data_IF_451844729256
#
_entry.id   IF_451844729256
#
_cell.length_a   1.000
_cell.length_b   1.000
_cell.length_c   1.000
_cell.angle_alpha   90.00
_cell.angle_beta   90.00
_cell.angle_gamma   90.00
#
_symmetry.space_group_name_H-M   'P 1'
#
loop_
_entity.id
_entity.type
_entity.pdbx_description
1 polymer ?
#
# COMPACT_ATOMS: atom_id res chain seq x y z
N UNK A 1 -8.70 -7.89 -40.10
CA UNK A 1 -8.45 -7.57 -38.81
C UNK A 1 -7.01 -7.72 -38.58
N UNK A 2 -6.53 -8.26 -38.14
CA UNK A 2 -5.00 -8.27 -37.65
C UNK A 2 -3.89 -7.83 -39.14
N UNK A 3 -4.40 -8.12 -40.24
CA UNK A 3 -3.33 -7.76 -41.52
C UNK A 3 -3.54 -6.19 -41.71
N UNK A 4 -5.15 -5.23 -41.78
CA UNK A 4 -5.27 -4.54 -41.60
C UNK A 4 -4.73 -3.59 -40.41
N UNK A 5 -4.98 -4.06 -39.22
CA UNK A 5 -4.72 -3.43 -38.13
C UNK A 5 -2.91 -3.08 -38.06
N UNK A 6 -2.29 -4.07 -38.72
CA UNK A 6 -0.80 -3.98 -38.72
C UNK A 6 -0.64 -3.07 -40.00
N UNK A 7 -1.16 -3.03 -41.25
CA UNK A 7 -0.89 -2.07 -41.71
C UNK A 7 -1.38 -0.86 -41.40
N UNK A 8 -2.31 -0.19 -40.71
CA UNK A 8 -2.51 0.99 -40.12
C UNK A 8 -1.71 1.32 -39.32
N UNK A 9 -0.89 0.41 -38.34
CA UNK A 9 0.26 0.89 -37.62
C UNK A 9 1.56 1.13 -38.38
N UNK A 10 1.90 0.28 -39.46
CA UNK A 10 2.98 0.60 -40.17
C UNK A 10 3.20 1.71 -40.86
N UNK A 11 1.57 2.73 -40.53
CA UNK A 11 1.39 3.58 -41.49
C UNK A 11 2.38 4.87 -41.04
N UNK A 12 3.05 5.48 -41.64
CA UNK A 12 3.59 7.05 -41.30
C UNK A 12 2.94 8.03 -40.57
N UNK A 13 1.61 7.60 -40.90
CA UNK A 13 0.82 9.17 -40.65
C UNK A 13 0.06 8.64 -38.92
N UNK A 14 0.58 8.91 -38.29
CA UNK A 14 0.23 9.33 -36.97
C UNK A 14 -1.26 8.87 -36.63
N UNK A 15 -2.04 9.88 -37.18
CA UNK A 15 -3.99 9.60 -37.31
C UNK A 15 -4.26 8.27 -37.02
N UNK A 16 -3.37 7.76 -38.21
CA UNK A 16 -3.77 6.33 -38.60
C UNK A 16 -3.47 5.20 -37.62
N UNK A 17 -2.32 5.21 -37.27
CA UNK A 17 -1.52 4.47 -36.21
C UNK A 17 -2.10 4.75 -34.66
N UNK A 18 -2.56 5.69 -34.08
CA UNK A 18 -3.77 6.50 -33.04
C UNK A 18 -5.23 5.58 -33.17
N UNK A 19 -5.45 6.08 -34.36
CA UNK A 19 -7.04 4.88 -34.65
C UNK A 19 -6.73 3.35 -34.52
N UNK A 20 -5.68 3.29 -35.52
CA UNK A 20 -6.11 1.48 -35.14
C UNK A 20 -5.46 1.10 -33.40
N UNK A 21 -4.48 1.73 -32.79
CA UNK A 21 -4.50 1.08 -31.41
C UNK A 21 -5.53 1.49 -30.46
N UNK A 22 -6.65 2.19 -30.80
CA UNK A 22 -8.15 2.36 -30.17
C UNK A 22 -8.60 1.22 -30.49
N UNK A 23 -9.01 1.36 -32.22
CA UNK A 23 -9.61 -0.33 -32.78
C UNK A 23 -9.09 -1.00 -31.93
N UNK A 24 -8.12 -1.86 -31.83
CA UNK A 24 -7.66 -3.07 -31.09
C UNK A 24 -7.69 -3.03 -29.78
N UNK A 25 -7.87 -1.76 -29.14
CA UNK A 25 -8.38 -1.91 -27.56
C UNK A 25 -9.58 -2.17 -27.19
N UNK A 26 -10.56 -1.56 -28.36
CA UNK A 26 -12.31 -1.70 -28.59
C UNK A 26 -12.20 -3.40 -28.84
N UNK A 27 -11.51 -3.98 -29.77
CA UNK A 27 -11.97 -5.11 -30.08
C UNK A 27 -11.38 -5.84 -29.30
N UNK A 28 -10.29 -6.07 -28.28
CA UNK A 28 -10.13 -7.26 -27.11
C UNK A 28 -11.21 -6.66 -26.07
N UNK A 29 -11.78 -5.07 -25.59
CA UNK A 29 -13.26 -4.86 -24.41
C UNK A 29 -14.07 -5.59 -25.25
N UNK A 30 -14.29 -5.63 -26.16
CA UNK A 30 -15.73 -6.71 -26.69
C UNK A 30 -15.58 -8.05 -26.81
N UNK A 31 -14.60 -8.45 -26.71
CA UNK A 31 -13.81 -10.13 -26.59
C UNK A 31 -13.75 -10.62 -28.57
N UNK A 32 -13.94 -9.30 -29.35
CA UNK A 32 -13.79 -9.92 -30.69
C UNK A 32 -12.41 -9.79 -30.82
N UNK A 33 -11.31 -9.34 -30.27
CA UNK A 33 -10.07 -9.91 -30.91
C UNK A 33 -9.37 -10.15 -29.69
N UNK A 34 -8.65 -11.41 -29.64
CA UNK A 34 -7.83 -12.13 -29.09
C UNK A 34 -6.19 -12.22 -29.37
N UNK A 35 -5.23 -11.40 -29.42
CA UNK A 35 -4.11 -11.77 -29.93
C UNK A 35 -3.47 -12.91 -29.10
N UNK A 36 -3.10 -13.95 -30.24
CA UNK A 36 -1.95 -15.20 -29.46
C UNK A 36 -0.53 -14.21 -29.81
N UNK A 37 0.29 -15.42 -29.25
CA UNK A 37 1.79 -14.53 -29.00
C UNK A 37 2.25 -14.44 -30.21
N UNK A 38 2.03 -14.58 -31.63
CA UNK A 38 2.70 -13.82 -33.02
C UNK A 38 2.11 -12.64 -32.51
N UNK A 39 0.76 -12.11 -32.24
CA UNK A 39 0.14 -10.59 -32.49
C UNK A 39 0.41 -9.98 -31.51
N UNK A 40 0.86 -10.53 -30.29
CA UNK A 40 1.25 -10.22 -28.95
C UNK A 40 3.04 -9.52 -29.10
N UNK A 41 3.83 -10.37 -29.98
CA UNK A 41 5.46 -9.75 -29.83
C UNK A 41 5.38 -8.63 -31.03
N UNK A 42 4.25 -8.61 -32.19
CA UNK A 42 4.16 -7.47 -33.15
C UNK A 42 3.77 -6.40 -32.33
N UNK A 43 2.75 -6.82 -31.64
CA UNK A 43 2.11 -4.92 -31.44
C UNK A 43 3.13 -4.63 -30.26
N UNK A 44 4.02 -5.75 -29.53
CA UNK A 44 5.31 -5.07 -28.87
C UNK A 44 6.26 -4.39 -29.30
N UNK A 45 6.69 -4.42 -30.57
CA UNK A 45 7.64 -4.05 -31.66
C UNK A 45 7.02 -2.87 -32.17
N UNK A 46 5.76 -2.88 -32.00
CA UNK A 46 5.07 -1.46 -32.91
C UNK A 46 5.31 -0.63 -31.67
N UNK A 47 4.65 -0.95 -30.58
CA UNK A 47 4.62 -0.54 -29.10
C UNK A 47 5.92 0.74 -28.81
N UNK A 48 6.96 -0.27 -29.05
CA UNK A 48 8.52 0.00 -28.82
C UNK A 48 9.13 1.24 -29.82
N UNK A 49 8.47 1.03 -30.86
CA UNK A 49 8.90 1.80 -32.07
C UNK A 49 8.16 3.09 -32.20
N UNK A 50 6.84 3.49 -31.45
CA UNK A 50 6.32 4.45 -31.82
C UNK A 50 6.95 6.01 -30.56
N UNK A 51 7.19 7.08 -31.07
CA UNK A 51 7.79 7.67 -30.71
C UNK A 51 6.95 9.16 -30.25
N UNK A 52 5.55 8.91 -30.21
CA UNK A 52 4.85 9.67 -30.08
C UNK A 52 3.97 9.34 -29.03
N UNK A 53 4.48 10.08 -27.77
CA UNK A 53 3.45 9.67 -26.34
C UNK A 53 2.45 9.84 -26.52
N UNK A 54 1.44 10.14 -27.46
CA UNK A 54 -0.16 10.40 -27.72
C UNK A 54 -0.80 8.77 -28.34
N UNK A 55 0.17 8.35 -28.59
CA UNK A 55 -0.16 7.55 -29.26
C UNK A 55 0.61 6.20 -28.64
N UNK A 56 1.55 6.10 -28.06
CA UNK A 56 1.96 4.94 -27.73
C UNK A 56 1.42 4.89 -26.49
N UNK A 57 0.76 6.15 -25.85
CA UNK A 57 -0.23 5.41 -24.94
C UNK A 57 -1.36 4.81 -24.95
N UNK A 58 -2.06 5.05 -25.97
CA UNK A 58 -3.23 4.30 -26.63
C UNK A 58 -2.96 2.56 -27.10
N UNK A 59 -1.69 2.65 -27.18
CA UNK A 59 -0.73 1.42 -27.44
C UNK A 59 -0.86 0.50 -26.57
N UNK A 60 -0.18 0.77 -25.31
CA UNK A 60 0.02 0.72 -23.93
C UNK A 60 -1.62 0.47 -23.31
N UNK A 61 -2.49 1.21 -23.42
CA UNK A 61 -3.86 0.72 -23.32
C UNK A 61 -4.46 0.01 -23.68
N UNK A 62 -4.37 -0.41 -24.87
CA UNK A 62 -4.65 -1.87 -25.66
C UNK A 62 -4.28 -2.98 -25.60
N UNK A 63 -3.16 -3.04 -25.06
CA UNK A 63 -2.01 -4.20 -24.62
C UNK A 63 -2.50 -4.34 -22.73
N UNK A 64 -2.67 -3.50 -22.18
CA UNK A 64 -3.49 -3.67 -20.63
C UNK A 64 -4.56 -4.22 -21.33
N UNK A 65 -5.59 -3.94 -21.89
CA UNK A 65 -6.48 -4.45 -21.88
C UNK A 65 -7.09 -6.47 -22.31
N UNK A 66 -5.89 -6.64 -22.98
CA UNK A 66 -5.39 -7.59 -23.18
C UNK A 66 -4.85 -8.94 -21.89
N UNK A 67 -4.10 -8.25 -21.30
CA UNK A 67 -3.52 -8.59 -20.09
C UNK A 67 -4.82 -9.30 -19.21
N UNK A 68 -5.49 -7.79 -18.98
CA UNK A 68 -6.68 -8.39 -17.94
C UNK A 68 -7.77 -9.03 -18.39
N UNK A 69 -7.95 -9.17 -19.56
CA UNK A 69 -8.84 -10.47 -20.37
C UNK A 69 -8.31 -11.85 -20.18
N UNK A 70 -6.96 -12.07 -20.60
CA UNK A 70 -6.49 -12.79 -20.82
C UNK A 70 -6.31 -13.56 -19.05
N UNK A 71 -5.65 -12.83 -18.17
CA UNK A 71 -6.01 -13.23 -16.65
C UNK A 71 -7.18 -13.61 -16.24
N UNK A 72 -7.94 -13.53 -16.71
CA UNK A 72 -9.20 -14.66 -16.53
C UNK A 72 -9.55 -15.40 -16.83
N UNK A 73 -8.57 -16.02 -17.93
CA UNK A 73 -8.74 -17.20 -18.76
C UNK A 73 -8.27 -17.82 -18.59
N UNK A 74 -7.34 -18.17 -17.90
CA UNK A 74 -5.80 -19.18 -17.56
C UNK A 74 -6.12 -19.60 -16.10
N UNK A 75 -7.00 -20.58 -15.65
CA UNK A 75 -6.91 -21.06 -14.72
C UNK A 75 -7.55 -20.45 -13.34
N UNK A 76 -8.85 -21.11 -13.04
CA UNK A 76 -9.32 -21.44 -12.01
C UNK A 76 -11.22 -22.15 -12.07
N UNK A 77 -10.71 -23.58 -12.24
CA UNK A 77 -12.06 -24.06 -11.87
C UNK A 77 -12.31 -24.07 -10.39
N UNK A 78 -13.61 -23.09 -10.30
CA UNK A 78 -14.10 -22.59 -9.02
C UNK A 78 -14.84 -23.83 -8.08
N UNK A 79 -14.38 -24.30 -7.39
CA UNK A 79 -14.98 -25.35 -7.10
C UNK A 79 -16.69 -24.45 -6.46
N UNK A 80 -17.38 -25.30 -6.96
CA UNK A 80 -19.02 -24.28 -6.90
C UNK A 80 -19.10 -24.69 -5.30
N UNK A 81 -19.28 -24.19 -4.60
CA UNK A 81 -20.41 -23.97 -3.10
C UNK A 81 -19.40 -22.76 -2.30
N UNK A 82 -20.10 -21.22 -2.17
CA UNK A 82 -20.26 -20.60 -1.23
C UNK A 82 -18.27 -19.27 -1.60
N UNK A 83 -18.78 -18.96 -2.78
CA UNK A 83 -18.06 -16.99 -2.80
C UNK A 83 -18.57 -16.34 -1.80
N UNK A 84 -18.00 -15.69 -0.65
CA UNK A 84 -18.31 -14.66 0.07
C UNK A 84 -19.12 -13.53 -0.57
N UNK A 85 -20.01 -13.37 -0.58
CA UNK A 85 -20.41 -11.82 -1.34
C UNK A 85 -19.35 -10.88 -0.38
N UNK A 86 -18.27 -10.19 -1.29
CA UNK A 86 -17.93 -9.15 -0.45
C UNK A 86 -16.05 -9.49 -0.26
N UNK A 87 -15.75 -8.66 -1.13
CA UNK A 87 -14.33 -8.52 -0.91
C UNK A 87 -13.64 -7.54 -0.05
N UNK A 88 -12.03 -7.15 0.36
CA UNK A 88 -11.99 -5.63 0.56
C UNK A 88 -12.26 -4.44 -0.64
N UNK A 89 -12.00 -5.25 -1.75
CA UNK A 89 -12.02 -3.86 -2.66
C UNK A 89 -13.59 -3.53 -3.03
N UNK A 90 -14.97 -4.32 -2.74
CA UNK A 90 -16.13 -4.25 -2.92
C UNK A 90 -16.52 -3.08 -1.56
N UNK A 91 -15.79 -3.80 -0.39
CA UNK A 91 -16.21 -3.13 1.23
C UNK A 91 -15.43 -1.58 1.23
N UNK A 92 -14.59 -1.54 0.53
CA UNK A 92 -13.86 -0.21 0.27
C UNK A 92 -14.68 0.90 -0.76
N UNK A 93 -15.28 0.42 -2.13
CA UNK A 93 -15.66 1.08 -3.04
C UNK A 93 -16.68 1.60 -2.78
N UNK A 94 -17.88 0.63 -2.70
CA UNK A 94 -19.48 0.36 -1.90
C UNK A 94 -19.40 1.97 -1.04
N UNK A 95 -18.35 2.58 -0.60
CA UNK A 95 -18.36 3.74 0.17
C UNK A 95 -18.34 5.05 -0.50
N UNK A 96 -17.87 5.06 -2.12
CA UNK A 96 -18.61 6.06 -2.97
C UNK A 96 -19.66 6.38 -3.88
N UNK A 97 -20.25 4.70 -3.37
CA UNK A 97 -22.05 5.35 -4.04
C UNK A 97 -23.13 6.18 -3.58
N UNK A 98 -22.44 5.98 -1.80
CA UNK A 98 -23.12 7.36 -1.31
C UNK A 98 -22.49 8.44 -1.67
N UNK A 99 -23.57 9.69 -1.07
CA UNK A 99 -22.76 11.26 -1.60
C UNK A 99 -21.72 11.40 -1.02
N UNK A 100 -20.90 11.74 -1.93
CA UNK A 100 -19.04 11.59 -1.62
C UNK A 100 -18.53 13.29 -2.10
N UNK A 101 -17.61 13.48 -1.23
CA UNK A 101 -16.99 14.93 -1.98
C UNK A 101 -15.66 13.91 -2.18
N UNK A 102 -14.75 14.25 -3.17
CA UNK A 102 -13.44 14.13 -3.83
C UNK A 102 -12.98 15.77 -3.19
N UNK A 103 -11.95 15.72 -2.61
CA UNK A 103 -11.41 17.25 -1.79
C UNK A 103 -9.73 17.01 -2.72
N UNK A 104 -9.64 18.15 -3.63
CA UNK A 104 -8.65 18.18 -4.34
C UNK A 104 -7.75 19.83 -3.95
N UNK A 105 -6.74 19.82 -3.64
CA UNK A 105 -6.12 21.03 -3.84
C UNK A 105 -5.54 22.02 -4.84
N UNK A 106 -5.90 23.15 -4.86
CA UNK A 106 -5.97 24.40 -5.69
C UNK A 106 -4.86 25.37 -5.06
N UNK A 107 -3.61 25.34 -5.48
CA UNK A 107 -2.70 26.36 -5.61
C UNK A 107 -3.05 27.08 -6.61
N UNK A 108 -3.43 28.54 -5.88
CA UNK A 108 -3.31 29.75 -7.06
C UNK A 108 -2.40 30.15 -8.69
N UNK A 109 -1.11 29.49 -8.09
CA UNK A 109 0.26 29.21 -8.95
C UNK A 109 0.17 27.65 -9.45
N UNK A 110 -0.20 26.47 -8.70
CA UNK A 110 -0.23 25.59 -9.29
C UNK A 110 -1.27 24.22 -8.88
N UNK A 111 -1.68 23.17 -9.82
CA UNK A 111 -2.23 22.07 -9.77
C UNK A 111 -1.43 21.00 -8.98
N UNK A 112 -1.97 20.62 -7.81
CA UNK A 112 -0.76 19.61 -7.19
C UNK A 112 -1.83 18.64 -7.51
N UNK A 113 -1.27 17.15 -7.44
CA UNK A 113 -1.79 15.78 -7.22
C UNK A 113 -2.48 15.33 -8.91
N UNK A 114 -2.26 15.90 -9.57
CA UNK A 114 -3.31 16.22 -10.69
C UNK A 114 -3.23 14.97 -11.54
N UNK A 115 -2.56 14.26 -12.04
CA UNK A 115 -2.48 12.41 -12.47
C UNK A 115 -3.24 12.03 -11.14
N UNK A 116 -2.70 11.90 -10.39
CA UNK A 116 -3.66 11.21 -8.85
C UNK A 116 -4.96 11.31 -9.14
N UNK A 117 -5.61 12.75 -9.32
CA UNK A 117 -6.89 12.50 -8.86
C UNK A 117 -7.76 12.79 -10.90
N UNK A 118 -6.86 12.79 -11.93
CA UNK A 118 -7.39 12.32 -12.80
C UNK A 118 -7.59 10.84 -13.10
N UNK A 119 -6.93 10.00 -12.26
CA UNK A 119 -6.88 8.50 -12.54
C UNK A 119 -7.70 8.37 -11.25
N UNK A 120 -8.17 8.66 -10.17
CA UNK A 120 -9.55 8.50 -9.29
C UNK A 120 -10.54 8.88 -9.93
N UNK A 121 -10.64 9.82 -10.89
CA UNK A 121 -11.93 10.18 -11.45
C UNK A 121 -12.31 8.92 -12.52
N UNK A 122 -11.09 8.25 -13.27
CA UNK A 122 -11.67 7.07 -14.13
C UNK A 122 -12.33 6.16 -13.12
N UNK A 123 -11.81 5.99 -12.37
CA UNK A 123 -11.77 4.67 -11.33
C UNK A 123 -13.49 5.04 -10.75
N UNK A 124 -13.96 6.17 -10.55
CA UNK A 124 -15.15 6.47 -10.14
C UNK A 124 -16.00 7.45 -11.46
N UNK A 125 -16.41 5.83 -12.24
CA UNK A 125 -17.08 6.37 -13.49
C UNK A 125 -18.51 7.06 -12.77
N UNK A 126 -18.93 8.06 -13.87
CA UNK A 126 -20.33 9.22 -13.23
C UNK A 126 -21.16 8.35 -13.08
N UNK A 127 -22.02 7.21 -14.21
CA UNK A 127 -22.67 6.55 -14.45
C UNK A 127 -22.86 5.56 -12.69
N UNK A 128 -22.09 5.10 -12.39
CA UNK A 128 -21.42 4.09 -11.29
C UNK A 128 -22.09 5.25 -9.80
N UNK A 129 -20.87 5.87 -10.05
CA UNK A 129 -20.85 6.87 -8.55
C UNK A 129 -21.25 8.24 -8.83
N UNK A 130 -22.50 8.37 -9.34
CA UNK A 130 -23.41 9.86 -10.00
C UNK A 130 -23.73 10.61 -8.79
N UNK A 131 -23.28 10.46 -7.82
CA UNK A 131 -23.13 11.49 -5.77
C UNK A 131 -21.94 12.03 -5.54
N UNK A 132 -20.76 11.60 -6.43
CA UNK A 132 -19.21 11.84 -6.13
C UNK A 132 -19.01 12.99 -6.79
N UNK A 133 -18.85 14.02 -5.99
CA UNK A 133 -18.61 15.57 -6.52
C UNK A 133 -16.99 15.92 -6.00
N UNK A 134 -16.24 16.33 -7.36
CA UNK A 134 -14.65 16.95 -7.36
C UNK A 134 -14.71 18.31 -7.05
N UNK A 135 -14.15 18.55 -5.67
CA UNK A 135 -14.35 20.13 -4.94
C UNK A 135 -12.96 20.85 -5.18
N UNK A 136 -12.30 22.15 -5.71
CA UNK A 136 -11.13 22.50 -5.46
C UNK A 136 -11.27 22.91 -3.88
N UNK A 137 -10.66 22.70 -3.19
CA UNK A 137 -9.71 23.65 -1.82
C UNK A 137 -8.80 24.81 -2.11
N UNK A 138 -9.23 26.06 -2.21
CA UNK A 138 -8.31 27.14 -2.11
C UNK A 138 -7.03 26.75 -0.76
N UNK A 139 -5.86 26.76 -1.12
CA UNK A 139 -4.89 26.92 0.21
C UNK A 139 -5.19 27.91 0.98
N UNK A 140 -5.29 29.18 0.60
CA UNK A 140 -5.29 30.54 1.69
C UNK A 140 -6.76 30.53 2.37
N UNK A 141 -7.83 29.91 1.81
CA UNK A 141 -9.15 30.76 3.31
C UNK A 141 -10.15 29.21 2.61
N UNK A 142 -10.09 27.77 3.05
CA UNK A 142 -10.94 26.89 2.60
C UNK A 142 -12.03 27.71 3.58
N UNK A 143 -13.36 27.31 2.92
CA UNK A 143 -14.76 27.77 3.29
C UNK A 143 -15.18 26.24 4.00
N UNK A 144 -14.52 25.13 4.87
CA UNK A 144 -14.26 24.06 5.31
C UNK A 144 -16.07 23.80 5.94
N UNK A 145 -16.55 25.03 6.82
CA UNK A 145 -18.22 24.71 6.98
C UNK A 145 -19.43 24.72 5.61
N UNK A 146 -18.85 25.23 4.73
CA UNK A 146 -19.53 25.49 3.19
C UNK A 146 -19.07 24.17 2.46
N UNK A 147 -18.30 23.88 3.06
CA UNK A 147 -17.70 22.63 1.58
C UNK A 147 -18.05 21.18 2.41
N UNK A 148 -18.49 21.26 3.52
CA UNK A 148 -18.56 19.87 4.17
C UNK A 148 -20.03 19.56 4.95
N UNK A 149 -20.78 19.25 4.23
CA UNK A 149 -22.43 18.65 4.66
C UNK A 149 -22.29 17.93 5.80
N UNK A 150 -23.29 17.53 6.53
CA UNK A 150 -23.47 16.50 7.80
C UNK A 150 -23.53 15.16 6.51
N UNK A 151 -23.38 13.69 6.59
CA UNK A 151 -23.31 12.52 6.74
C UNK A 151 -23.10 12.21 5.41
N UNK A 152 -22.05 13.26 4.31
CA UNK A 152 -21.03 12.82 3.66
C UNK A 152 -19.99 12.18 3.39
N UNK A 153 -19.53 11.31 2.50
CA UNK A 153 -17.98 10.25 2.30
C UNK A 153 -17.28 11.87 1.90
N UNK A 154 -16.06 11.92 2.47
CA UNK A 154 -15.15 12.56 2.59
C UNK A 154 -14.01 11.72 2.22
N UNK A 155 -13.67 12.32 0.51
CA UNK A 155 -12.57 11.62 -0.02
C UNK A 155 -11.37 12.49 -0.04
N UNK A 156 -9.93 12.56 1.03
CA UNK A 156 -8.89 13.56 0.42
C UNK A 156 -7.91 13.28 -0.34
N UNK A 157 -8.10 13.50 -1.43
CA UNK A 157 -6.73 13.38 -2.27
C UNK A 157 -5.34 14.56 -1.90
N UNK A 158 -4.23 13.79 -1.91
CA UNK A 158 -3.02 14.46 -1.11
C UNK A 158 -3.17 14.67 0.44
N UNK A 159 -2.22 15.33 0.94
CA UNK A 159 -1.77 14.81 2.73
C UNK A 159 -2.45 16.23 3.29
N UNK A 160 -3.67 15.77 4.15
CA UNK A 160 -4.12 16.43 5.00
C UNK A 160 -3.44 18.03 5.42
N UNK A 161 -2.17 18.37 6.12
CA UNK A 161 -1.39 19.22 6.10
C UNK A 161 -1.05 20.04 5.29
N UNK A 162 -1.37 19.91 3.49
CA UNK A 162 -1.40 21.05 2.96
C UNK A 162 -2.82 21.75 2.71
N UNK A 163 -3.45 21.28 3.52
CA UNK A 163 -5.08 21.76 3.20
C UNK A 163 -5.24 23.24 4.73
N UNK A 164 -4.27 22.79 5.36
CA UNK A 164 -4.33 23.98 6.69
C UNK A 164 -4.79 22.97 8.02
N UNK A 165 -4.10 23.80 8.87
CA UNK A 165 -4.76 23.79 9.69
C UNK A 165 -5.84 22.92 10.48
N UNK A 166 -7.02 24.00 10.37
CA UNK A 166 -8.64 23.60 10.35
C UNK A 166 -8.59 22.19 9.60
N UNK A 167 -7.81 21.73 8.30
CA UNK A 167 -8.00 20.44 7.88
C UNK A 167 -7.56 19.41 8.95
N UNK A 168 -6.63 19.80 9.14
CA UNK A 168 -5.58 18.53 10.30
C UNK A 168 -6.61 18.42 11.16
N UNK A 169 -7.24 19.47 12.22
CA UNK A 169 -8.23 19.26 13.27
C UNK A 169 -9.74 18.28 13.09
N UNK A 170 -10.05 18.73 11.66
CA UNK A 170 -11.20 18.41 11.02
C UNK A 170 -11.48 16.53 10.78
N UNK A 171 -9.93 16.35 10.12
CA UNK A 171 -9.42 14.95 9.47
C UNK A 171 -9.06 14.20 10.86
N UNK A 172 -8.61 14.76 12.25
CA UNK A 172 -8.16 13.89 12.76
C UNK A 172 -7.93 12.44 12.59
N UNK A 173 -6.71 11.74 12.42
CA UNK A 173 -6.09 10.80 11.87
C UNK A 173 -5.29 9.80 13.31
N UNK A 174 -5.52 10.35 14.56
CA UNK A 174 -5.16 9.86 15.64
C UNK A 174 -5.43 8.26 16.27
N UNK A 175 -6.80 8.08 15.86
CA UNK A 175 -7.16 6.99 15.94
C UNK A 175 -6.38 5.51 14.46
N UNK A 176 -5.95 6.16 13.20
CA UNK A 176 -4.88 5.40 12.58
C UNK A 176 -3.33 5.27 13.09
N UNK A 177 -2.63 3.76 12.59
CA UNK A 177 -1.69 3.16 13.05
C UNK A 177 -0.53 3.83 11.86
N UNK A 178 -0.87 4.28 10.62
CA UNK A 178 0.00 4.79 9.64
C UNK A 178 -0.40 6.72 9.84
N UNK A 179 0.59 7.72 9.88
CA UNK A 179 -0.18 8.86 9.34
C UNK A 179 1.09 9.46 8.78
N UNK A 180 0.64 11.07 8.45
CA UNK A 180 1.81 11.91 8.05
C UNK A 180 1.40 12.95 9.36
N UNK A 181 2.92 13.34 9.54
CA UNK A 181 3.09 14.49 10.54
C UNK A 181 2.17 15.73 10.26
N UNK A 182 1.11 16.30 11.45
CA UNK A 182 0.69 17.53 11.12
C UNK A 182 1.47 18.23 11.09
N UNK A 183 2.47 18.42 10.93
CA UNK A 183 3.23 19.83 10.65
C UNK A 183 2.73 20.55 9.37
N UNK A 184 2.14 21.72 9.38
CA UNK A 184 2.12 22.04 8.07
C UNK A 184 3.54 22.37 6.91
N UNK A 185 2.96 22.43 5.80
CA UNK A 185 3.92 22.30 4.83
C UNK A 185 4.77 23.99 4.87
N UNK A 186 6.70 23.27 5.20
CA UNK A 186 7.29 24.58 5.35
C UNK A 186 7.46 25.83 4.43
N UNK A 187 7.61 26.50 4.58
CA UNK A 187 7.77 27.79 3.76
C UNK A 187 8.94 27.44 2.88
N UNK A 188 9.85 27.46 3.68
CA UNK A 188 11.50 27.36 3.07
C UNK A 188 11.29 25.90 2.16
N UNK A 189 11.00 24.79 1.78
CA UNK A 189 11.03 23.47 0.98
C UNK A 189 10.57 24.50 -0.46
N UNK A 190 11.44 24.51 -1.44
CA UNK A 190 11.38 24.89 -2.73
C UNK A 190 10.82 23.44 -3.54
N UNK A 191 10.05 24.11 -4.68
CA UNK A 191 9.30 22.73 -5.64
C UNK A 191 10.50 21.71 -5.43
N UNK A 192 10.28 20.81 -5.91
CA UNK A 192 10.70 19.46 -6.28
C UNK A 192 12.03 19.22 -5.06
N UNK A 193 11.90 19.23 -3.98
CA UNK A 193 13.11 19.13 -2.96
C UNK A 193 11.80 18.48 -1.95
N UNK A 194 12.87 17.52 -1.44
CA UNK A 194 12.17 16.76 -0.13
C UNK A 194 12.84 17.51 1.32
N UNK A 195 11.75 18.03 1.95
CA UNK A 195 11.82 18.01 3.26
C UNK A 195 12.69 17.28 4.28
N UNK A 196 13.73 18.19 4.51
CA UNK A 196 14.59 16.98 5.57
C UNK A 196 14.26 16.46 6.81
N UNK A 197 13.20 16.85 7.44
CA UNK A 197 12.90 17.07 8.70
C UNK A 197 11.95 16.09 9.01
N UNK A 198 10.63 16.59 8.40
CA UNK A 198 9.18 15.59 8.78
C UNK A 198 8.21 15.24 7.94
N UNK A 199 7.91 16.67 6.93
CA UNK A 199 6.74 17.09 6.25
C UNK A 199 6.37 15.68 5.08
N UNK A 200 7.39 15.04 4.51
CA UNK A 200 7.94 14.23 3.63
C UNK A 200 8.03 12.45 4.25
N UNK A 201 7.23 12.78 5.33
CA UNK A 201 7.66 11.08 6.31
C UNK A 201 6.27 10.56 6.42
N UNK A 202 6.00 9.19 6.24
CA UNK A 202 5.16 8.65 7.03
C UNK A 202 5.83 8.20 8.70
N UNK A 203 4.71 8.23 9.48
CA UNK A 203 5.53 7.25 10.96
C UNK A 203 3.99 6.73 11.05
N UNK A 204 4.46 5.37 11.89
CA UNK A 204 3.87 4.57 12.94
C UNK A 204 3.59 4.80 14.01
N UNK A 205 2.59 4.53 14.72
CA UNK A 205 2.02 4.60 15.68
C UNK A 205 1.70 3.42 17.08
N UNK A 206 1.41 2.67 18.04
CA UNK A 206 1.06 1.62 18.11
C UNK A 206 0.73 1.88 19.84
N UNK A 207 -0.59 1.39 19.92
CA UNK A 207 -1.31 1.91 21.09
C UNK A 207 -1.63 3.68 21.45
N UNK A 208 -1.80 4.02 20.58
CA UNK A 208 -1.61 5.61 20.38
C UNK A 208 -0.45 6.33 20.51
N UNK A 209 0.90 6.09 20.57
CA UNK A 209 2.03 6.09 20.81
C UNK A 209 3.06 6.30 19.68
N UNK A 210 3.60 7.12 18.99
CA UNK A 210 4.62 7.41 18.19
C UNK A 210 5.81 6.46 18.41
N UNK A 211 6.37 6.22 17.35
CA UNK A 211 7.36 4.76 17.23
C UNK A 211 8.54 5.88 16.61
N UNK A 212 9.40 5.95 17.76
CA UNK A 212 10.58 7.01 17.04
C UNK A 212 11.56 6.15 16.74
N UNK A 213 11.54 4.79 16.27
CA UNK A 213 12.69 4.21 16.03
C UNK A 213 12.89 4.29 14.41
N UNK A 214 14.13 4.19 13.46
CA UNK A 214 14.08 5.11 12.13
C UNK A 214 12.99 3.94 11.14
N UNK A 215 13.42 2.37 11.72
CA UNK A 215 12.33 1.36 11.03
C UNK A 215 11.21 1.60 11.03
N UNK A 216 10.91 2.85 11.66
CA UNK A 216 8.79 2.92 11.67
C UNK A 216 8.62 4.05 10.92
N UNK A 217 9.62 5.35 10.45
CA UNK A 217 9.77 5.97 9.42
C UNK A 217 9.75 5.86 8.24
N UNK A 218 8.63 5.85 7.35
CA UNK A 218 8.80 5.85 5.94
C UNK A 218 9.01 6.96 4.65
N UNK A 219 10.40 7.29 4.38
CA UNK A 219 10.52 8.87 3.83
C UNK A 219 10.66 8.20 2.20
N UNK A 220 10.82 9.21 1.67
CA UNK A 220 11.01 9.40 -0.03
C UNK A 220 12.89 9.15 0.25
N UNK A 221 12.97 8.14 -0.80
CA UNK A 221 14.59 7.70 -1.13
C UNK A 221 14.97 7.68 -1.98
N UNK A 222 15.82 8.12 -2.81
CA UNK A 222 16.40 8.25 -3.95
C UNK A 222 17.81 7.58 -4.13
N UNK A 223 18.45 6.72 -5.07
CA UNK A 223 19.63 6.22 -5.16
C UNK A 223 20.20 6.19 -6.80
N UNK A 224 20.93 5.84 -7.03
CA UNK A 224 21.79 5.53 -8.41
C UNK A 224 20.95 5.10 -9.45
N UNK A 225 19.70 4.71 -8.86
CA UNK A 225 19.16 4.07 -10.21
C UNK A 225 17.56 4.22 -9.75
N UNK A 226 16.65 4.12 -8.48
CA UNK A 226 15.39 4.08 -8.00
C UNK A 226 15.49 5.74 -6.99
N UNK A 227 14.13 5.41 -7.16
CA UNK A 227 13.58 6.56 -6.30
C UNK A 227 12.18 5.37 -5.89
N UNK A 228 12.51 5.84 -4.34
CA UNK A 228 11.39 5.05 -3.46
C UNK A 228 10.20 6.39 -2.80
N UNK A 229 9.28 5.92 -2.88
CA UNK A 229 8.07 6.97 -2.39
C UNK A 229 7.34 5.92 -1.53
N UNK A 230 6.66 6.56 -0.31
CA UNK A 230 4.94 6.33 0.24
C UNK A 230 4.31 6.65 0.25
N UNK A 231 2.96 5.84 0.17
CA UNK A 231 1.46 6.70 0.31
C UNK A 231 0.62 5.47 1.14
N UNK A 232 -0.26 6.34 1.42
CA UNK A 232 -1.06 5.48 2.35
C UNK A 232 -2.60 5.68 1.69
N UNK A 233 -3.48 4.68 2.28
CA UNK A 233 -4.81 4.70 1.39
C UNK A 233 -5.14 4.69 3.16
N UNK A 234 -6.17 5.21 3.38
CA UNK A 234 -7.04 5.39 4.84
C UNK A 234 -8.22 5.51 4.73
N UNK A 235 -9.04 4.76 5.73
CA UNK A 235 -10.32 4.15 5.61
C UNK A 235 -10.59 4.38 7.30
N UNK A 236 -11.39 5.70 7.67
CA UNK A 236 -12.20 5.59 8.88
C UNK A 236 -13.39 6.10 9.23
N UNK A 237 -14.12 5.82 10.10
CA UNK A 237 -15.28 6.57 10.66
C UNK A 237 -15.43 7.81 11.30
N UNK A 238 -15.40 8.75 11.43
CA UNK A 238 -15.78 9.89 12.70
C UNK A 238 -16.74 10.12 12.75
N UNK A 239 -17.02 9.38 14.41
CA UNK A 239 -18.43 9.28 15.31
C UNK A 239 -19.18 10.91 15.12
N UNK A 240 -18.28 11.53 15.40
CA UNK A 240 -18.95 13.28 16.23
C UNK A 240 -19.46 13.82 14.74
N UNK A 241 -18.85 13.31 13.47
CA UNK A 241 -19.43 13.84 11.96
C UNK A 241 -20.26 12.91 11.22
N UNK A 242 -20.51 11.77 11.94
CA UNK A 242 -21.28 10.39 11.48
C UNK A 242 -20.87 10.66 10.03
N UNK A 243 -19.54 10.62 9.55
CA UNK A 243 -19.16 10.61 8.58
C UNK A 243 -17.93 9.69 8.11
N UNK A 244 -17.76 9.05 6.69
CA UNK A 244 -16.48 7.75 6.32
C UNK A 244 -15.55 9.37 5.85
N UNK A 245 -14.47 9.10 6.31
CA UNK A 245 -13.06 9.88 5.38
C UNK A 245 -12.12 8.91 4.84
N UNK A 246 -11.68 9.01 3.66
CA UNK A 246 -10.86 8.39 3.32
C UNK A 246 -9.76 9.28 2.59
N UNK A 247 -8.33 8.88 2.88
CA UNK A 247 -7.23 9.59 2.61
C UNK A 247 -6.34 8.71 1.46
N UNK A 248 -6.15 9.36 0.15
CA UNK A 248 -5.05 8.85 -1.01
C UNK A 248 -3.98 9.34 -1.05
N UNK A 249 -2.87 9.59 -0.10
CA UNK A 249 -1.88 10.54 0.16
C UNK A 249 -0.47 9.89 0.00
N UNK A 250 0.19 10.30 -0.69
CA UNK A 250 1.87 10.20 -0.82
C UNK A 250 2.82 11.36 -0.17
N UNK A 251 3.96 10.98 0.44
CA UNK A 251 4.72 11.70 0.42
C UNK A 251 5.35 12.88 -0.40
N UNK A 252 5.00 12.40 -1.75
CA UNK A 252 5.04 13.02 -3.01
C UNK A 252 4.02 12.79 -3.42
N UNK A 253 3.84 13.51 -4.62
CA UNK A 253 3.32 13.06 -6.06
C UNK A 253 3.34 12.04 -6.63
N UNK A 254 4.46 11.34 -6.42
CA UNK A 254 4.41 10.08 -6.92
C UNK A 254 4.40 9.32 -6.30
N UNK A 255 4.01 9.28 -5.20
CA UNK A 255 3.91 8.77 -3.75
C UNK A 255 1.74 8.60 -3.95
N UNK A 256 1.41 9.76 -4.10
CA UNK A 256 -0.42 9.78 -3.70
C UNK A 256 -0.36 9.21 -5.61
N UNK A 257 0.02 9.65 -6.71
CA UNK A 257 0.01 8.63 -7.70
C UNK A 257 -0.36 7.03 -7.59
N UNK A 258 0.85 6.61 -7.01
CA UNK A 258 1.08 5.33 -6.81
C UNK A 258 -0.05 4.58 -5.70
N UNK A 259 -0.27 5.55 -4.86
CA UNK A 259 -1.61 4.80 -3.83
C UNK A 259 -2.83 4.73 -4.57
N UNK A 260 -3.17 5.52 -5.48
CA UNK A 260 -4.35 5.19 -6.63
C UNK A 260 -4.38 4.62 -7.68
N UNK A 261 -3.18 4.39 -7.99
CA UNK A 261 -2.75 2.83 -9.13
C UNK A 261 -2.34 1.69 -8.15
N UNK A 262 -2.37 1.71 -7.34
CA UNK A 262 -3.09 0.58 -6.37
C UNK A 262 -4.24 0.00 -5.99
N UNK A 263 -4.89 1.12 -5.32
CA UNK A 263 -6.11 0.79 -5.27
C UNK A 263 -7.14 0.87 -6.90
N UNK A 264 -6.65 1.13 -7.76
CA UNK A 264 -7.01 0.76 -9.19
C UNK A 264 -7.00 -1.07 -9.26
N UNK A 265 -5.50 -1.43 -9.08
CA UNK A 265 -5.39 -2.82 -8.97
C UNK A 265 -6.64 -3.57 -7.46
N UNK A 266 -7.30 -3.39 -6.77
CA UNK A 266 -7.46 -3.70 -5.73
C UNK A 266 -8.73 -5.16 -5.62
N UNK A 267 -9.58 -4.96 -6.51
CA UNK A 267 -9.82 -5.42 -7.77
C UNK A 267 -9.41 -6.99 -7.62
N UNK A 268 -8.34 -6.93 -8.33
CA UNK A 268 -7.37 -7.81 -9.03
C UNK A 268 -6.95 -9.03 -8.12
N UNK A 269 -6.36 -7.93 -6.78
CA UNK A 269 -5.84 -8.62 -5.48
C UNK A 269 -6.63 -9.55 -4.71
N UNK A 270 -8.42 -9.69 -5.16
CA UNK A 270 -8.99 -10.59 -4.69
C UNK A 270 -8.84 -10.64 -3.35
N UNK A 271 -8.33 -9.75 -2.39
CA UNK A 271 -8.71 -9.93 -0.89
C UNK A 271 -9.51 -10.11 -0.11
N UNK A 272 -9.94 -11.26 0.41
CA UNK A 272 -11.19 -11.47 1.02
C UNK A 272 -11.57 -10.16 2.25
N UNK A 273 -12.50 -10.22 3.10
CA UNK A 273 -12.58 -9.77 4.03
C UNK A 273 -12.40 -10.79 5.04
N UNK A 274 -11.87 -10.12 6.16
CA UNK A 274 -11.47 -10.81 7.32
C UNK A 274 -12.61 -11.85 8.08
N UNK A 275 -12.19 -13.05 8.98
CA UNK A 275 -13.22 -13.87 8.95
C UNK A 275 -14.43 -12.52 10.33
N UNK A 276 -14.98 -12.63 10.37
CA UNK A 276 -16.48 -11.94 11.07
C UNK A 276 -16.84 -10.70 9.78
N UNK A 277 -15.95 -10.41 8.76
CA UNK A 277 -16.55 -9.20 7.86
C UNK A 277 -15.62 -7.87 9.12
N UNK A 278 -16.12 -7.08 7.70
CA UNK A 278 -15.80 -5.62 8.75
C UNK A 278 -17.12 -4.78 8.24
N UNK A 279 -17.67 -4.38 9.39
CA UNK A 279 -18.67 -3.49 9.93
C UNK A 279 -18.37 -1.95 9.11
N UNK A 280 -19.32 -0.87 8.71
CA UNK A 280 -19.30 0.16 8.01
C UNK A 280 -18.11 1.02 8.73
N UNK A 281 -18.26 0.94 10.02
CA UNK A 281 -17.27 1.78 11.03
C UNK A 281 -15.89 1.50 10.78
N UNK A 282 -15.03 -0.13 10.59
CA UNK A 282 -14.27 -0.42 10.68
C UNK A 282 -12.57 0.44 9.94
N UNK A 283 -11.67 0.31 10.43
CA UNK A 283 -10.47 1.18 9.47
C UNK A 283 -10.05 0.21 8.55
N UNK A 284 -9.58 1.21 7.84
CA UNK A 284 -8.28 0.31 6.77
C UNK A 284 -7.38 0.89 6.34
N UNK A 285 -6.35 0.28 6.67
CA UNK A 285 -4.93 1.18 6.04
C UNK A 285 -4.02 0.50 5.51
N UNK A 286 -3.74 1.03 4.37
CA UNK A 286 -2.66 0.21 3.40
C UNK A 286 -1.25 1.35 3.43
N UNK A 287 -0.46 0.92 3.70
CA UNK A 287 0.60 1.73 3.85
C UNK A 287 1.43 0.72 1.82
N UNK A 288 1.61 1.53 1.44
CA UNK A 288 2.06 1.51 -0.05
C UNK A 288 3.65 1.75 -0.03
N UNK A 289 3.69 1.62 -1.42
CA UNK A 289 5.25 1.52 -1.57
C UNK A 289 6.12 1.69 -3.18
N UNK A 290 5.51 2.73 -4.06
CA UNK A 290 5.77 3.19 -4.75
C UNK A 290 7.59 3.01 -5.03
N UNK A 291 7.73 2.09 -6.15
CA UNK A 291 9.51 2.08 -7.13
C UNK A 291 9.06 3.34 -8.61
N UNK A 292 10.24 4.10 -8.70
CA UNK A 292 10.22 4.47 -9.71
C UNK A 292 11.74 4.58 -10.47
N UNK A 293 12.38 4.04 -11.78
CA UNK A 293 13.29 3.83 -12.15
C UNK A 293 13.96 5.25 -12.32
N UNK A 294 15.26 5.74 -12.10
CA UNK A 294 15.75 7.35 -12.24
C UNK A 294 15.38 7.56 -13.98
N UNK A 295 14.67 8.47 -13.84
CA UNK A 295 14.46 9.50 -15.06
C UNK A 295 15.64 10.76 -15.56
N UNK A 296 15.68 10.13 -16.51
CA UNK A 296 16.75 11.39 -16.70
C UNK A 296 16.44 12.48 -16.75
N UNK A 297 14.76 13.35 -16.81
CA UNK A 297 14.38 14.30 -16.91
C UNK A 297 13.97 14.07 -15.00
N UNK A 298 14.09 15.52 -14.83
CA UNK A 298 13.67 15.98 -13.10
C UNK A 298 12.12 15.50 -12.71
N UNK A 299 11.05 15.61 -14.07
CA UNK A 299 9.87 15.42 -13.52
C UNK A 299 9.01 14.01 -14.28
N UNK A 300 9.94 13.43 -15.25
CA UNK A 300 9.44 12.14 -15.76
C UNK A 300 9.35 10.71 -14.80
N UNK A 301 9.20 10.63 -13.81
CA UNK A 301 9.23 9.58 -13.15
C UNK A 301 8.15 9.00 -13.50
N UNK A 302 8.19 7.49 -13.96
CA UNK A 302 6.79 6.74 -13.83
C UNK A 302 6.86 6.16 -12.65
N UNK A 303 5.87 5.53 -12.06
CA UNK A 303 5.64 4.74 -11.30
C UNK A 303 5.55 3.31 -11.41
N UNK A 304 6.52 2.41 -11.19
CA UNK A 304 6.60 1.34 -11.61
C UNK A 304 5.14 0.43 -10.36
N UNK A 305 4.48 -0.75 -10.79
CA UNK A 305 3.60 -1.13 -9.74
C UNK A 305 3.78 -1.16 -8.66
N UNK A 306 2.95 0.03 -8.03
CA UNK A 306 2.84 0.30 -6.37
C UNK A 306 2.77 -1.14 -5.84
N UNK A 307 3.60 -1.55 -4.07
CA UNK A 307 3.45 -1.94 -3.99
C UNK A 307 3.11 -2.27 -2.59
N UNK A 308 1.81 -3.19 -1.62
CA UNK A 308 1.35 -2.95 -0.30
C UNK A 308 2.54 -3.19 0.98
N UNK A 309 3.12 -2.24 1.55
CA UNK A 309 4.03 -3.12 2.33
C UNK A 309 3.47 -3.45 3.85
N UNK A 310 2.13 -3.21 4.28
CA UNK A 310 1.01 -3.72 4.68
C UNK A 310 -0.15 -3.17 4.54
N UNK A 311 -1.50 -4.20 5.02
CA UNK A 311 -2.73 -3.74 4.84
C UNK A 311 -3.39 -3.85 6.51
N UNK A 312 -3.75 -3.29 6.73
CA UNK A 312 -4.49 -3.30 8.19
C UNK A 312 -6.11 -3.47 7.81
N UNK A 313 -7.11 -3.91 8.32
CA UNK A 313 -8.43 -3.95 8.45
C UNK A 313 -9.12 -4.04 9.70
N UNK A 314 -9.99 -3.23 9.94
CA UNK A 314 -10.28 -3.43 11.74
C UNK A 314 -9.02 -3.01 12.31
N UNK A 315 -9.18 -2.95 13.83
CA UNK A 315 -8.60 -2.98 14.77
C UNK A 315 -6.94 -4.41 14.71
N UNK A 316 -7.54 -5.41 14.05
CA UNK A 316 -6.38 -6.62 14.73
C UNK A 316 -6.28 -7.45 13.65
N UNK A 317 -7.09 -6.98 12.50
CA UNK A 317 -6.59 -7.76 11.10
C UNK A 317 -5.32 -7.41 10.00
N UNK A 318 -4.57 -8.09 9.96
CA UNK A 318 -3.04 -7.74 8.80
C UNK A 318 -3.22 -8.59 7.83
N UNK A 319 -3.35 -8.14 6.51
CA UNK A 319 -3.52 -9.01 5.97
C UNK A 319 -1.83 -9.48 5.46
N UNK A 320 -1.89 -10.60 4.59
CA UNK A 320 -0.75 -11.36 4.53
C UNK A 320 -0.80 -11.91 3.26
N UNK A 321 -0.44 -10.94 2.24
CA UNK A 321 -0.38 -11.36 0.56
C UNK A 321 0.20 -13.02 0.09
N UNK A 322 1.23 -13.08 0.82
CA UNK A 322 2.23 -14.30 0.54
C UNK A 322 1.29 -15.34 0.79
N UNK A 323 0.63 -15.64 1.75
CA UNK A 323 -0.01 -16.12 2.48
C UNK A 323 -1.71 -16.83 1.88
N UNK A 324 -2.53 -15.29 1.74
CA UNK A 324 -3.63 -15.01 1.21
C UNK A 324 -4.82 -14.96 2.62
N UNK A 325 -4.08 -14.63 3.84
CA UNK A 325 -5.12 -14.74 4.87
C UNK A 325 -4.62 -13.68 5.58
N UNK A 326 -6.01 -13.66 6.72
CA UNK A 326 -5.84 -12.23 7.40
C UNK A 326 -5.81 -12.80 9.28
N UNK A 327 -4.84 -12.31 9.98
CA UNK A 327 -4.87 -12.45 11.03
C UNK A 327 -3.80 -11.68 11.76
N UNK A 328 -3.52 -12.02 12.82
CA UNK A 328 -2.82 -11.65 13.96
C UNK A 328 -1.23 -11.73 13.44
N UNK A 329 -0.47 -10.40 14.02
CA UNK A 329 0.71 -10.57 13.40
C UNK A 329 1.25 -11.93 14.70
N UNK A 330 2.15 -13.21 13.63
CA UNK A 330 2.19 -14.10 15.03
C UNK A 330 3.85 -14.29 14.39
N UNK A 331 4.69 -15.12 15.06
CA UNK A 331 5.95 -15.51 14.66
C UNK A 331 6.35 -17.39 14.56
N UNK A 332 6.24 -17.95 13.42
CA UNK A 332 6.38 -19.30 13.31
C UNK A 332 8.07 -19.59 13.52
N UNK A 333 7.95 -20.27 14.19
CA UNK A 333 9.24 -21.31 14.61
C UNK A 333 9.14 -22.38 13.87
N UNK A 334 10.05 -23.30 12.84
CA UNK A 334 9.87 -24.15 12.31
C UNK A 334 11.04 -25.21 13.05
N UNK A 335 10.30 -26.61 13.73
CA UNK A 335 11.03 -27.58 14.16
C UNK A 335 11.36 -28.49 12.91
N UNK A 336 12.67 -28.77 13.14
CA UNK A 336 13.41 -29.97 12.45
C UNK A 336 13.86 -31.02 13.17
N UNK A 337 13.64 -31.99 13.38
CA UNK A 337 13.96 -33.19 14.35
C UNK A 337 13.98 -32.43 15.98
N UNK A 338 13.10 -32.08 16.42
CA UNK A 338 12.87 -31.40 17.32
C UNK A 338 13.64 -30.47 17.91
N UNK A 339 14.44 -29.94 16.69
CA UNK A 339 15.38 -28.43 16.80
C UNK A 339 15.01 -26.99 16.13
N UNK A 340 14.69 -26.31 16.62
CA UNK A 340 14.27 -24.86 15.98
C UNK A 340 15.02 -24.56 15.11
N UNK A 341 14.62 -24.73 13.64
CA UNK A 341 15.60 -24.42 12.29
C UNK A 341 15.49 -23.10 12.28
N UNK A 342 14.08 -22.81 11.73
CA UNK A 342 13.63 -21.81 11.13
C UNK A 342 12.72 -20.51 11.52
N UNK A 343 12.83 -19.09 11.58
CA UNK A 343 12.10 -18.36 12.23
C UNK A 343 11.35 -17.69 11.07
N UNK A 344 9.83 -17.44 10.76
CA UNK A 344 9.27 -16.73 9.92
C UNK A 344 8.13 -15.74 10.76
N UNK A 345 8.30 -14.84 9.87
CA UNK A 345 6.86 -13.81 10.63
C UNK A 345 5.49 -15.13 9.42
N UNK A 346 4.85 -15.33 10.74
CA UNK A 346 3.68 -15.98 10.31
C UNK A 346 3.70 -16.75 9.21
N UNK A 347 4.18 -17.96 9.23
CA UNK A 347 4.08 -19.44 8.51
C UNK A 347 5.53 -19.62 7.75
N UNK A 348 5.72 -21.09 7.77
CA UNK A 348 7.08 -22.21 6.90
C UNK A 348 7.35 -21.63 5.19
N UNK A 349 5.96 -20.91 4.92
CA UNK A 349 5.97 -21.11 3.29
C UNK A 349 6.38 -19.55 2.98
N UNK A 350 7.45 -18.70 3.95
CA UNK A 350 7.76 -17.57 3.60
C UNK A 350 9.61 -17.82 3.33
N UNK A 351 9.94 -16.93 3.28
CA UNK A 351 11.20 -16.68 2.95
C UNK A 351 11.78 -16.66 4.58
N UNK A 352 12.91 -17.11 5.56
CA UNK A 352 12.82 -17.25 7.17
C UNK A 352 13.46 -15.59 7.33
N UNK A 353 12.95 -14.94 8.04
CA UNK A 353 13.20 -14.08 8.52
C UNK A 353 14.97 -14.24 9.40
N UNK A 354 14.93 -15.60 9.88
CA UNK A 354 16.41 -16.30 10.43
C UNK A 354 16.41 -17.76 9.96
N UNK A 355 17.53 -18.09 9.55
CA UNK A 355 17.67 -19.62 8.88
C UNK A 355 18.51 -20.33 10.12
N UNK A 356 18.77 -21.84 9.38
CA UNK A 356 19.45 -22.87 10.56
C UNK A 356 20.42 -22.21 10.76
N UNK A 357 20.54 -22.66 12.21
CA UNK A 357 21.76 -22.48 13.27
C UNK A 357 22.32 -20.67 13.70
N UNK A 358 21.35 -20.18 13.52
CA UNK A 358 21.06 -18.96 13.87
C UNK A 358 20.76 -18.67 15.74
N UNK A 359 21.78 -18.12 16.39
CA UNK A 359 21.05 -17.91 17.90
C UNK A 359 20.09 -17.08 17.72
N UNK A 360 19.47 -16.14 17.03
CA UNK A 360 18.22 -15.57 16.87
C UNK A 360 17.33 -16.62 17.16
N UNK A 361 17.24 -17.88 16.14
CA UNK A 361 16.33 -18.92 16.20
C UNK A 361 16.35 -19.38 17.51
N UNK A 362 17.51 -20.21 18.28
CA UNK A 362 17.09 -20.58 19.43
C UNK A 362 16.48 -19.43 20.84
N UNK A 363 17.08 -18.45 19.99
CA UNK A 363 16.53 -17.20 21.09
C UNK A 363 14.74 -17.13 21.37
N UNK A 364 14.52 -17.18 19.90
CA UNK A 364 13.08 -17.44 19.87
C UNK A 364 12.26 -18.19 20.50
N UNK A 365 12.64 -19.42 19.93
CA UNK A 365 12.28 -20.99 20.27
C UNK A 365 12.16 -20.76 22.24
N UNK A 366 13.50 -20.18 22.74
CA UNK A 366 13.52 -19.51 24.11
C UNK A 366 12.73 -19.00 24.62
N UNK A 367 12.29 -17.87 24.17
CA UNK A 367 10.99 -17.20 24.14
C UNK A 367 9.90 -17.68 24.62
N UNK A 368 9.68 -18.74 23.33
CA UNK A 368 8.00 -19.47 23.27
C UNK A 368 8.19 -20.37 24.52
N UNK A 369 9.18 -20.97 25.07
CA UNK A 369 8.78 -21.79 26.40
C UNK A 369 8.73 -21.02 27.47
N UNK A 370 9.31 -19.63 27.62
CA UNK A 370 9.57 -18.84 29.15
C UNK A 370 7.98 -18.38 28.80
N UNK A 371 7.38 -17.98 27.83
CA UNK A 371 6.73 -17.02 27.61
C UNK A 371 4.96 -17.78 27.58
N UNK A 372 5.25 -18.97 28.48
CA UNK A 372 4.13 -20.24 28.23
C UNK A 372 3.35 -20.18 27.13
N UNK A 373 4.41 -21.32 26.11
CA UNK A 373 3.97 -21.37 24.96
C UNK A 373 3.40 -20.26 23.66
N UNK A 374 4.71 -19.20 23.95
CA UNK A 374 4.51 -18.07 23.37
C UNK A 374 3.44 -17.37 23.14
N UNK A 375 2.64 -17.32 24.54
CA UNK A 375 1.82 -15.98 25.06
C UNK A 375 2.54 -14.41 24.48
N UNK A 376 1.83 -13.88 23.85
CA UNK A 376 2.00 -12.19 24.21
C UNK A 376 1.89 -11.74 25.48
N UNK A 377 2.71 -10.60 25.71
CA UNK A 377 2.42 -10.14 26.83
C UNK A 377 3.49 -10.03 27.89
N UNK A 378 3.84 -11.26 28.07
CA UNK A 378 4.96 -11.91 29.36
C UNK A 378 6.42 -11.39 28.78
N UNK A 379 6.77 -10.83 29.88
CA UNK A 379 8.29 -10.56 30.19
C UNK A 379 8.81 -11.63 30.75
N UNK A 380 10.15 -11.56 30.33
CA UNK A 380 11.53 -12.86 30.56
C UNK A 380 12.25 -12.25 30.70
N UNK A 381 13.04 -11.88 32.13
CA UNK A 381 14.32 -10.84 32.28
C UNK A 381 15.87 -12.15 32.00
N UNK A 382 16.85 -11.24 31.61
CA UNK A 382 17.70 -12.82 31.08
C UNK A 382 18.18 -13.25 31.90
N UNK A 383 17.97 -12.80 32.88
CA UNK A 383 18.81 -14.32 33.94
C UNK A 383 17.53 -15.11 34.22
N UNK A 384 16.32 -15.38 33.47
CA UNK A 384 15.64 -16.59 33.57
C UNK A 384 15.34 -17.32 32.28
N UNK A 385 16.54 -16.94 31.57
CA UNK A 385 17.19 -17.81 30.43
C UNK A 385 17.08 -19.41 30.54
N UNK A 386 17.90 -20.08 31.95
CA UNK A 386 18.42 -21.27 32.04
C UNK A 386 20.17 -21.53 31.06
N UNK A 387 19.44 -22.79 30.57
CA UNK A 387 20.46 -23.23 29.43
C UNK A 387 21.03 -22.03 28.48
N UNK A 388 19.51 -20.87 27.99
CA UNK A 388 20.13 -19.91 26.89
C UNK A 388 20.55 -18.95 27.41
N UNK A 389 21.01 -19.02 28.75
CA UNK A 389 20.94 -17.37 28.79
C UNK A 389 22.28 -16.31 28.10
N UNK A 390 23.70 -18.02 27.58
CA UNK A 390 24.69 -17.19 26.77
C UNK A 390 24.04 -16.91 25.76
N UNK A 391 23.12 -17.99 24.90
CA UNK A 391 22.22 -17.08 23.59
C UNK A 391 21.91 -15.72 24.01
N UNK A 392 20.80 -15.91 25.36
CA UNK A 392 20.40 -14.52 25.46
C UNK A 392 20.95 -13.25 25.61
N UNK A 393 22.20 -13.01 26.38
CA UNK A 393 23.20 -12.34 27.37
C UNK A 393 23.99 -12.00 25.06
N UNK A 394 24.10 -12.94 24.59
CA UNK A 394 24.99 -12.77 23.28
C UNK A 394 23.87 -11.82 22.28
N UNK A 395 22.68 -12.06 21.91
CA UNK A 395 21.80 -11.30 21.50
C UNK A 395 21.42 -10.24 21.81
N UNK A 396 21.29 -10.13 23.15
CA UNK A 396 20.85 -8.65 23.91
C UNK A 396 21.90 -7.78 24.23
N UNK A 397 23.29 -7.84 24.54
CA UNK A 397 23.99 -7.31 25.19
C UNK A 397 25.53 -7.04 24.86
N UNK A 398 26.18 -8.63 23.65
CA UNK A 398 27.05 -8.55 23.02
C UNK A 398 27.41 -8.07 21.90
N UNK A 399 26.14 -8.06 21.04
CA UNK A 399 26.26 -7.37 19.33
C UNK A 399 24.71 -7.05 19.38
N UNK A 400 25.73 -5.64 18.76
CA UNK A 400 24.82 -4.32 17.91
C UNK A 400 24.29 -5.53 16.83
N UNK A 401 24.45 -5.93 16.26
CA UNK A 401 23.92 -6.19 14.75
C UNK A 401 22.82 -7.54 15.32
N UNK A 402 22.75 -8.26 16.44
CA UNK A 402 21.87 -9.07 16.44
C UNK A 402 20.91 -8.02 16.86
N UNK A 403 20.84 -7.37 17.49
CA UNK A 403 19.59 -6.33 17.88
C UNK A 403 19.26 -5.68 16.88
N UNK A 404 20.12 -5.07 16.06
CA UNK A 404 19.48 -4.71 14.41
C UNK A 404 18.62 -5.29 13.52
N UNK A 405 19.20 -7.18 13.70
CA UNK A 405 18.79 -8.17 13.21
C UNK A 405 17.26 -9.08 14.10
N UNK A 406 17.07 -8.42 14.88
CA UNK A 406 15.59 -9.01 15.99
C UNK A 406 14.91 -7.45 15.84
N UNK A 407 15.06 -6.14 15.13
CA UNK A 407 14.23 -5.14 13.94
C UNK A 407 13.33 -5.73 13.06
N UNK A 408 14.11 -6.52 12.52
CA UNK A 408 13.53 -7.50 11.31
C UNK A 408 11.97 -8.27 11.44
N UNK A 409 11.87 -8.36 13.08
CA UNK A 409 10.41 -9.06 13.58
C UNK A 409 9.77 -7.68 13.60
N UNK A 410 9.44 -7.02 13.17
CA UNK A 410 8.76 -5.89 13.10
C UNK A 410 8.01 -5.47 14.21
N UNK A 411 9.01 -5.38 15.46
CA UNK A 411 8.19 -5.22 17.07
C UNK A 411 7.49 -6.39 17.90
N UNK A 412 7.35 -7.50 16.81
CA UNK A 412 6.85 -8.57 17.41
C UNK A 412 8.06 -9.04 18.80
N UNK A 413 9.68 -8.53 19.10
CA UNK A 413 9.77 -8.71 19.90
C UNK A 413 10.10 -7.69 20.57
N UNK A 414 10.05 -7.42 21.77
CA UNK A 414 10.07 -5.83 22.27
C UNK A 414 11.36 -6.15 23.61
N UNK A 415 12.46 -5.54 23.63
CA UNK A 415 13.91 -5.14 24.17
C UNK A 415 13.77 -4.10 24.87
N UNK A 416 14.09 -4.00 26.22
CA UNK A 416 13.96 -2.89 27.47
C UNK A 416 15.75 -2.82 27.49
N UNK A 417 16.10 -1.45 27.41
CA UNK A 417 17.52 -1.58 27.39
C UNK A 417 18.13 -1.51 28.66
N UNK A 418 17.37 -1.12 29.58
CA UNK A 418 17.41 -0.43 31.05
C UNK A 418 17.18 -1.59 32.03
N UNK A 419 16.29 -3.01 31.64
CA UNK A 419 16.01 -3.91 32.41
C UNK A 419 16.74 -5.17 31.88
N UNK A 420 17.13 -5.23 30.65
CA UNK A 420 17.67 -6.96 30.16
C UNK A 420 16.16 -7.63 29.68
N UNK A 421 15.14 -6.93 30.08
CA UNK A 421 13.65 -7.50 30.07
C UNK A 421 13.55 -7.87 28.32
N UNK A 422 13.24 -9.19 27.47
CA UNK A 422 12.49 -9.30 27.00
C UNK A 422 11.13 -9.34 26.48
N UNK A 423 10.28 -8.91 26.29
CA UNK A 423 8.52 -8.90 26.03
C UNK A 423 8.75 -9.17 24.57
N UNK A 424 7.88 -10.59 24.52
CA UNK A 424 7.18 -10.91 23.49
C UNK A 424 5.51 -10.43 23.21
N UNK A 425 5.37 -9.48 21.72
CA UNK A 425 4.63 -8.61 21.65
C UNK A 425 3.19 -9.76 20.37
N UNK A 426 3.83 -10.46 20.27
CA UNK A 426 3.19 -11.08 19.16
C UNK A 426 3.29 -13.04 19.32
N UNK A 427 1.91 -13.45 19.58
CA UNK A 427 2.31 -15.12 19.64
C UNK A 427 3.74 -15.44 18.52
N UNK A 428 3.81 -16.73 19.26
CA UNK A 428 5.04 -18.06 18.64
C UNK A 428 4.29 -19.09 18.45
N UNK A 429 4.16 -20.05 17.47
CA UNK A 429 3.88 -21.06 16.94
C UNK A 429 5.04 -21.68 16.53
N UNK A 430 5.06 -22.95 16.76
CA UNK A 430 6.36 -24.33 16.57
C UNK A 430 5.41 -24.69 15.29
N UNK A 431 6.20 -24.92 14.12
CA UNK A 431 5.18 -25.70 13.15
C UNK A 431 6.26 -27.30 12.73
#
# INVERSE_FOLDING_TARGET
>A
MWDELFESLDSPDEQKRRAAWLTLREAIRAGSADPDEQHLSRLLEELIAEERSDTWRQGVHALLAHLLQSGGRQGREVPAAGVPRGGLARWFWDLFREPTIVLRIYDSLRRRDEDAVTELARLLPFPEFRQTKFIRVPTEKPLWDQLLRRDETVCIVGRIGIFGEEAVELFDTRSTQFFFPTQLKPQSIKPGRIDPDDFHRIRERRDGKVIERRSAIYATSVDERDRVDYGLIQRYYQPDKRRHVVVLAGNSRLGTLGTILYLAGLWEQRIPLPNGGLSERDTLEILIRVRAPKSPQPFGWSADTPTAQCVLAGREHRWFPDVRSWGPQRLVVKMVDDEPSEVYENGPGRRPVFGRGSDLVYFIYALWERTEQGTPGRRVSVDDWGDYQDVAHRVLHQVPAYRQRLNKLRGAVGVNDSTSEVRLRVPIELV
#
